data_IF_762922705021
#
_entry.id   IF_762922705021
#
_cell.length_a   1.000
_cell.length_b   1.000
_cell.length_c   1.000
_cell.angle_alpha   90.00
_cell.angle_beta   90.00
_cell.angle_gamma   90.00
#
_symmetry.space_group_name_H-M   'P 1'
#
loop_
_entity.id
_entity.type
_entity.pdbx_description
1 polymer ?
#
# COMPACT_ATOMS: atom_id res chain seq x y z
N UNK A 1 4.98 8.59 -20.62
CA UNK A 1 4.10 7.33 -20.44
C UNK A 1 3.43 7.08 -21.89
N UNK A 2 3.47 5.65 -22.56
CA UNK A 2 3.30 5.22 -23.65
C UNK A 2 3.68 6.69 -25.15
N UNK A 3 2.74 6.77 -25.56
CA UNK A 3 3.11 7.93 -27.00
C UNK A 3 2.27 9.32 -26.81
N UNK A 4 2.23 9.50 -25.07
CA UNK A 4 1.44 11.02 -24.77
C UNK A 4 2.50 11.66 -23.90
N UNK A 5 2.39 12.64 -24.88
CA UNK A 5 3.24 14.39 -24.67
C UNK A 5 2.52 14.74 -23.11
N UNK A 6 3.22 15.81 -22.57
CA UNK A 6 2.72 16.63 -21.55
C UNK A 6 1.57 16.96 -21.80
N UNK A 7 1.61 17.55 -22.86
CA UNK A 7 0.29 18.13 -23.28
C UNK A 7 -1.20 17.76 -23.48
N UNK A 8 -0.58 16.46 -24.08
CA UNK A 8 -2.09 15.14 -23.83
C UNK A 8 -2.58 14.84 -22.59
N UNK A 9 -1.36 15.44 -21.83
CA UNK A 9 -1.97 14.30 -20.65
C UNK A 9 -2.27 15.21 -19.26
N UNK A 10 -2.33 16.79 -19.67
CA UNK A 10 -2.52 17.91 -19.25
C UNK A 10 -4.10 18.04 -19.76
N UNK A 11 -4.36 17.82 -21.08
CA UNK A 11 -6.06 17.76 -21.70
C UNK A 11 -6.94 16.52 -21.32
N UNK A 12 -6.23 15.34 -20.85
CA UNK A 12 -6.83 14.19 -20.28
C UNK A 12 -7.11 14.42 -18.88
N UNK A 13 -6.05 15.20 -18.44
CA UNK A 13 -6.80 15.85 -16.56
C UNK A 13 -5.79 14.48 -16.01
N UNK A 14 -4.62 14.24 -16.77
CA UNK A 14 -4.05 12.96 -15.96
C UNK A 14 -2.50 13.06 -15.64
N UNK A 15 -1.68 14.51 -15.63
CA UNK A 15 -0.65 14.68 -15.88
C UNK A 15 0.14 14.40 -14.14
N UNK A 16 -0.52 15.07 -13.91
CA UNK A 16 -0.04 14.67 -11.88
C UNK A 16 -0.14 13.46 -11.58
N UNK A 17 -1.09 12.54 -11.97
CA UNK A 17 -1.25 11.52 -11.45
C UNK A 17 -0.78 10.41 -12.02
N UNK A 18 -0.24 10.83 -13.55
CA UNK A 18 0.91 10.23 -14.50
C UNK A 18 2.53 10.49 -13.82
N UNK A 19 2.78 11.63 -13.58
CA UNK A 19 3.78 12.27 -12.65
C UNK A 19 4.17 11.40 -11.69
N UNK A 20 3.57 11.57 -10.65
CA UNK A 20 3.12 11.05 -9.08
C UNK A 20 3.79 9.37 -9.07
N UNK A 21 3.05 8.64 -10.20
CA UNK A 21 3.34 7.29 -10.33
C UNK A 21 5.18 7.27 -10.95
N UNK A 22 5.39 7.65 -11.71
CA UNK A 22 6.61 7.98 -12.82
C UNK A 22 7.80 8.35 -11.98
N UNK A 23 7.69 9.33 -10.87
CA UNK A 23 8.40 9.54 -9.65
C UNK A 23 8.63 9.02 -8.81
N UNK A 24 8.07 7.49 -8.55
CA UNK A 24 8.53 6.71 -7.38
C UNK A 24 9.34 5.89 -7.31
N UNK A 25 10.39 5.57 -7.84
CA UNK A 25 11.59 5.26 -8.01
C UNK A 25 12.85 6.55 -7.41
N UNK A 26 12.37 7.72 -8.20
CA UNK A 26 13.71 8.89 -7.58
C UNK A 26 12.74 8.89 -5.85
N UNK A 27 11.43 9.07 -5.62
CA UNK A 27 10.92 9.52 -4.05
C UNK A 27 11.50 8.26 -3.26
N UNK A 28 11.85 6.98 -3.49
CA UNK A 28 11.82 6.00 -3.08
C UNK A 28 13.62 5.69 -2.47
N UNK A 29 14.52 6.71 -3.31
CA UNK A 29 15.96 6.68 -3.19
C UNK A 29 15.86 8.27 -2.04
N UNK A 30 15.22 9.08 -2.36
CA UNK A 30 15.48 10.35 -1.08
C UNK A 30 14.87 9.64 0.10
N UNK A 31 13.51 8.87 0.35
CA UNK A 31 12.97 7.84 1.31
C UNK A 31 13.87 6.99 2.01
N UNK A 32 15.04 5.88 0.84
CA UNK A 32 15.86 5.38 1.55
C UNK A 32 16.81 6.10 2.30
N UNK A 33 17.67 7.17 1.49
CA UNK A 33 18.68 7.90 1.94
C UNK A 33 18.32 8.84 3.34
N UNK A 34 17.20 9.26 3.36
CA UNK A 34 16.89 9.87 4.47
C UNK A 34 16.12 8.97 6.24
N UNK A 35 15.91 7.49 5.71
CA UNK A 35 16.15 6.67 6.54
C UNK A 35 17.60 6.35 7.26
N UNK A 36 18.45 5.88 5.77
CA UNK A 36 19.86 5.35 6.11
C UNK A 36 20.64 6.81 7.00
N UNK A 37 20.19 7.90 7.01
CA UNK A 37 21.06 9.29 7.77
C UNK A 37 20.20 9.46 9.23
N UNK A 38 19.21 8.89 9.60
CA UNK A 38 18.63 8.39 10.76
C UNK A 38 18.26 6.97 11.74
N UNK A 39 18.97 5.89 10.92
CA UNK A 39 18.94 4.88 10.94
C UNK A 39 19.12 4.12 12.52
N UNK A 40 20.09 4.68 13.11
CA UNK A 40 20.82 5.07 14.50
C UNK A 40 20.02 5.54 15.02
N UNK A 41 19.40 6.75 15.28
CA UNK A 41 18.45 7.28 15.72
C UNK A 41 17.03 6.55 15.94
N UNK A 42 16.48 5.70 14.75
CA UNK A 42 15.51 4.85 14.81
C UNK A 42 15.53 3.63 15.67
N UNK A 43 16.95 2.99 15.41
CA UNK A 43 17.11 2.05 16.07
C UNK A 43 17.84 2.37 17.89
N UNK A 44 17.96 3.78 18.11
CA UNK A 44 18.16 3.78 19.24
C UNK A 44 16.38 4.28 20.37
N UNK A 45 15.63 4.31 19.47
CA UNK A 45 14.22 5.05 19.59
C UNK A 45 13.60 3.99 20.32
N UNK A 46 13.37 2.65 19.31
CA UNK A 46 13.09 1.16 19.51
C UNK A 46 13.43 0.67 20.23
N UNK A 47 14.82 0.52 20.21
CA UNK A 47 15.49 -0.57 21.71
C UNK A 47 15.16 0.35 22.75
N UNK A 48 15.02 1.69 22.80
CA UNK A 48 15.05 2.50 23.89
C UNK A 48 13.32 2.04 25.18
N UNK A 49 12.70 1.65 23.93
CA UNK A 49 11.13 0.90 23.93
C UNK A 49 11.18 0.04 24.34
N UNK A 50 11.84 -1.11 23.87
CA UNK A 50 12.12 -2.83 24.10
C UNK A 50 13.18 -2.49 25.40
N UNK A 51 13.78 -2.03 26.08
CA UNK A 51 14.15 -2.31 26.97
C UNK A 51 13.32 -1.87 28.23
N UNK A 52 12.72 -0.68 28.26
CA UNK A 52 11.46 -0.45 29.31
C UNK A 52 10.48 -1.83 29.34
N UNK A 53 9.75 -2.16 28.09
CA UNK A 53 8.43 -3.09 28.46
C UNK A 53 8.89 -4.44 27.52
N UNK A 54 8.13 -5.27 28.64
CA UNK A 54 8.37 -6.73 28.00
C UNK A 54 7.12 -6.69 27.05
N UNK A 55 6.41 -6.35 26.89
CA UNK A 55 4.99 -6.44 25.93
C UNK A 55 4.90 -5.15 25.42
N UNK A 56 4.97 -5.25 23.85
CA UNK A 56 4.99 -3.89 23.06
C UNK A 56 4.01 -4.44 22.33
N UNK A 57 2.49 -2.98 22.23
CA UNK A 57 1.47 -3.35 21.42
C UNK A 57 2.35 -2.38 20.37
N UNK A 58 2.56 -2.58 18.88
CA UNK A 58 2.42 -1.74 17.53
C UNK A 58 1.30 -1.88 17.12
N UNK A 59 0.85 -0.81 16.82
CA UNK A 59 -0.42 -0.30 16.09
C UNK A 59 -0.15 0.47 14.65
N UNK A 60 0.15 -0.11 13.39
CA UNK A 60 -0.07 0.28 12.19
C UNK A 60 -1.59 1.05 11.68
N UNK A 61 -1.54 2.52 11.70
CA UNK A 61 -2.96 3.02 11.00
C UNK A 61 -2.91 4.13 10.38
N UNK A 62 -3.55 3.94 9.42
CA UNK A 62 -3.90 5.12 8.60
C UNK A 62 -5.39 5.02 7.91
N UNK A 63 -5.55 6.00 7.40
CA UNK A 63 -7.46 5.73 6.52
C UNK A 63 -7.05 5.78 4.97
N UNK A 64 -8.14 4.65 4.59
CA UNK A 64 -8.23 4.55 3.27
C UNK A 64 -6.74 3.51 2.59
N UNK A 65 -6.30 4.47 1.36
CA UNK A 65 -4.58 3.67 1.16
C UNK A 65 -3.63 4.02 2.59
N UNK A 66 -3.99 4.81 2.88
CA UNK A 66 -2.75 4.72 4.23
C UNK A 66 -3.41 3.65 5.38
N UNK A 67 -4.54 2.97 5.58
CA UNK A 67 -4.38 1.72 6.46
C UNK A 67 -3.85 0.67 5.76
N UNK A 68 -4.14 0.65 4.21
CA UNK A 68 -3.23 -0.91 3.45
C UNK A 68 -2.13 -1.03 3.87
N UNK A 69 -1.01 0.36 3.98
CA UNK A 69 0.17 0.05 4.54
C UNK A 69 0.31 -0.96 5.21
N UNK A 70 -0.39 -0.43 6.62
CA UNK A 70 -0.22 -1.47 7.84
C UNK A 70 -0.97 -3.05 7.25
N UNK A 71 -1.77 -3.28 6.44
CA UNK A 71 -2.32 -4.45 5.75
C UNK A 71 -1.26 -5.50 5.24
N UNK A 72 -0.37 -4.11 4.40
CA UNK A 72 0.11 -5.09 3.17
C UNK A 72 1.71 -5.52 4.20
N UNK A 73 2.23 -5.12 5.49
CA UNK A 73 3.63 -5.39 5.96
C UNK A 73 3.24 -6.01 7.25
N UNK A 74 2.22 -6.00 8.02
CA UNK A 74 2.14 -6.57 8.86
C UNK A 74 1.83 -8.39 9.18
N UNK A 75 1.61 -9.05 8.07
CA UNK A 75 1.78 -10.12 8.04
C UNK A 75 3.11 -10.69 7.80
N UNK A 76 3.97 -9.66 7.15
CA UNK A 76 5.73 -9.76 7.34
C UNK A 76 6.28 -10.17 8.81
N UNK A 77 5.92 -8.28 9.27
CA UNK A 77 6.34 -8.60 10.57
C UNK A 77 5.83 -9.88 11.68
N UNK A 78 4.65 -10.29 11.71
CA UNK A 78 4.19 -11.04 12.52
C UNK A 78 4.89 -12.49 12.02
N UNK A 79 5.32 -12.60 11.09
CA UNK A 79 6.69 -13.47 10.66
C UNK A 79 8.21 -13.65 11.23
N UNK A 80 8.38 -12.61 11.26
CA UNK A 80 9.94 -11.97 11.83
C UNK A 80 10.10 -11.31 13.57
N UNK A 81 8.89 -10.82 13.83
CA UNK A 81 8.77 -10.83 15.48
C UNK A 81 8.16 -11.76 16.35
N UNK A 82 8.50 -12.36 17.28
CA UNK A 82 8.17 -12.69 18.48
C UNK A 82 6.86 -12.04 19.07
N UNK A 83 5.43 -12.46 18.64
CA UNK A 83 5.03 -11.94 19.28
C UNK A 83 4.35 -11.71 20.83
N UNK A 84 5.12 -12.01 21.82
CA UNK A 84 5.10 -11.68 22.91
C UNK A 84 6.08 -10.37 23.67
N UNK A 85 6.75 -10.40 22.67
CA UNK A 85 7.36 -8.78 22.89
C UNK A 85 6.80 -7.96 21.85
N UNK A 86 6.88 -8.15 20.71
CA UNK A 86 6.51 -7.12 19.56
C UNK A 86 5.03 -7.70 18.86
N UNK A 87 4.17 -7.29 19.29
CA UNK A 87 2.59 -7.43 18.73
C UNK A 87 2.45 -6.51 17.83
N UNK A 88 2.55 -6.86 16.62
CA UNK A 88 2.07 -6.05 15.14
C UNK A 88 0.40 -5.99 14.87
N UNK A 89 0.30 -5.32 14.63
CA UNK A 89 -1.43 -4.73 14.40
C UNK A 89 -1.40 -3.58 13.37
N UNK A 90 -2.33 -4.17 12.18
CA UNK A 90 -2.49 -2.60 11.60
C UNK A 90 -4.44 -2.94 11.84
N UNK A 91 -4.75 -1.37 12.20
CA UNK A 91 -5.65 -1.36 12.57
C UNK A 91 -6.27 0.16 12.17
N UNK A 92 -7.67 0.37 11.42
CA UNK A 92 -7.49 1.58 10.61
C UNK A 92 -7.74 2.67 11.72
N UNK A 93 -7.66 3.65 11.44
CA UNK A 93 -8.14 5.15 12.06
C UNK A 93 -9.72 5.24 12.26
N UNK A 94 -10.34 4.88 11.16
CA UNK A 94 -11.56 4.66 11.10
C UNK A 94 -11.97 3.91 12.18
N UNK A 95 -11.38 2.85 12.30
CA UNK A 95 -11.73 1.48 12.86
C UNK A 95 -11.78 2.14 14.56
N UNK A 96 -10.67 2.78 14.93
CA UNK A 96 -10.22 3.18 15.92
C UNK A 96 -11.24 4.18 17.00
N UNK A 97 -11.10 5.25 15.89
CA UNK A 97 -11.86 6.50 16.38
C UNK A 97 -13.51 6.00 16.53
N UNK A 98 -13.63 5.09 15.78
CA UNK A 98 -15.27 4.20 16.11
C UNK A 98 -15.34 3.48 17.19
N UNK A 99 -14.27 3.46 17.74
CA UNK A 99 -14.75 1.72 18.39
C UNK A 99 -13.42 1.77 19.46
N UNK A 100 -12.86 2.89 20.16
CA UNK A 100 -11.28 3.04 21.14
C UNK A 100 -10.98 1.64 22.16
N UNK A 101 -12.02 1.77 22.90
CA UNK A 101 -11.52 0.83 23.89
C UNK A 101 -11.63 -0.79 23.53
N UNK A 102 -11.71 -1.05 22.18
CA UNK A 102 -11.80 -2.16 21.72
C UNK A 102 -10.18 -2.37 21.28
N UNK A 103 -9.16 -1.30 20.98
CA UNK A 103 -8.16 -1.15 20.42
C UNK A 103 -7.28 -0.57 21.63
N UNK A 104 -7.33 0.32 22.10
CA UNK A 104 -6.38 1.25 23.46
C UNK A 104 -6.72 0.60 24.39
N UNK A 105 -5.51 0.30 24.69
CA UNK A 105 -5.73 0.03 26.41
C UNK A 105 -4.58 0.38 27.29
N UNK A 106 -5.21 0.88 28.47
CA UNK A 106 -4.40 1.54 29.84
C UNK A 106 -3.26 1.19 29.81
N UNK A 107 -3.46 -0.17 29.85
CA UNK A 107 -1.96 -0.86 30.55
C UNK A 107 -1.46 -1.74 29.80
N UNK A 108 -1.43 -1.30 28.71
CA UNK A 108 -0.26 -1.89 27.43
C UNK A 108 0.30 -1.02 26.81
N UNK A 109 1.75 -0.80 26.85
CA UNK A 109 2.45 -0.39 26.50
C UNK A 109 2.33 -0.02 24.55
N UNK A 110 2.34 0.93 23.99
CA UNK A 110 1.80 0.97 22.58
C UNK A 110 2.51 2.26 22.08
N UNK A 111 2.96 1.41 20.31
CA UNK A 111 3.65 1.90 19.48
C UNK A 111 2.68 2.41 18.66
N UNK A 112 2.06 3.27 18.49
CA UNK A 112 0.82 4.25 17.23
C UNK A 112 1.82 4.62 16.04
N UNK A 113 1.93 3.63 15.26
CA UNK A 113 2.50 4.04 14.06
C UNK A 113 1.59 4.56 12.76
N UNK A 114 1.33 6.40 12.40
CA UNK A 114 0.50 6.55 12.07
C UNK A 114 0.57 6.88 11.06
N UNK A 115 -0.13 6.82 9.83
CA UNK A 115 0.32 6.78 8.48
C UNK A 115 -0.29 8.23 7.92
N UNK A 116 -0.54 9.14 7.07
CA UNK A 116 -1.08 10.28 6.12
C UNK A 116 -0.36 10.76 5.36
N UNK A 117 -0.55 10.95 3.93
CA UNK A 117 -0.41 11.70 2.89
C UNK A 117 -0.40 13.14 3.20
N UNK A 118 -1.74 13.69 3.46
CA UNK A 118 -1.92 14.91 3.74
C UNK A 118 -2.28 15.46 5.13
N UNK A 119 -2.21 14.11 5.98
CA UNK A 119 -2.23 14.67 7.64
C UNK A 119 -3.42 15.42 8.06
N UNK A 120 -3.91 15.59 7.58
CA UNK A 120 -5.25 16.57 7.51
C UNK A 120 -6.93 15.51 7.67
N UNK A 121 -6.36 14.39 7.97
CA UNK A 121 -8.00 13.54 7.86
C UNK A 121 -8.11 13.33 9.41
N UNK A 122 -9.45 14.54 9.86
CA UNK A 122 -9.70 14.43 11.40
C UNK A 122 -9.07 13.03 11.98
N UNK A 123 -9.56 12.09 11.04
CA UNK A 123 -9.51 10.63 11.86
C UNK A 123 -8.14 10.87 12.31
N UNK A 124 -7.12 10.86 11.52
CA UNK A 124 -5.70 11.34 11.80
C UNK A 124 -5.63 11.38 13.27
N UNK A 125 -5.62 12.60 13.14
CA UNK A 125 -5.33 13.54 14.78
C UNK A 125 -6.52 12.93 15.77
N UNK A 126 -7.65 12.53 16.03
CA UNK A 126 -8.51 11.82 16.50
C UNK A 126 -7.98 11.05 17.70
N UNK A 127 -7.27 9.83 16.28
CA UNK A 127 -6.82 8.42 16.38
C UNK A 127 -5.58 8.62 17.69
N UNK A 128 -4.84 10.25 17.25
CA UNK A 128 -3.98 10.48 18.33
C UNK A 128 -4.19 11.22 19.58
N UNK A 129 -4.93 11.97 19.50
CA UNK A 129 -5.61 12.50 20.69
C UNK A 129 -6.53 11.29 21.30
N UNK A 130 -6.99 10.11 21.30
CA UNK A 130 -7.63 9.31 22.28
C UNK A 130 -6.34 8.23 22.43
N UNK A 131 -5.02 7.86 21.84
CA UNK A 131 -4.33 7.04 22.12
C UNK A 131 -3.58 7.89 23.11
N UNK A 132 -3.40 9.08 23.26
CA UNK A 132 -2.44 10.05 24.17
C UNK A 132 -3.68 9.94 25.64
N UNK A 133 -4.94 9.68 25.53
CA UNK A 133 -6.05 10.00 26.00
C UNK A 133 -6.02 8.66 27.14
N UNK A 134 -6.15 7.49 26.35
CA UNK A 134 -6.65 6.22 27.07
C UNK A 134 -5.09 5.17 27.30
N UNK A 135 -4.17 5.27 26.90
CA UNK A 135 -3.02 4.83 26.94
C UNK A 135 -1.56 5.17 28.03
N UNK A 136 -1.11 4.63 29.05
CA UNK A 136 -0.25 5.24 29.72
C UNK A 136 1.04 5.57 29.19
N UNK A 137 1.56 4.33 28.93
CA UNK A 137 2.94 4.13 27.77
C UNK A 137 2.51 4.47 26.40
N UNK A 138 1.99 5.06 26.34
CA UNK A 138 2.26 5.71 24.77
C UNK A 138 3.81 6.16 23.98
N UNK A 139 4.06 5.62 23.38
CA UNK A 139 5.40 6.32 21.76
C UNK A 139 4.67 6.00 20.62
N UNK A 140 5.11 7.09 19.70
CA UNK A 140 4.64 7.79 18.52
C UNK A 140 5.86 7.44 17.41
N UNK A 141 5.11 7.13 16.50
CA UNK A 141 5.68 7.11 14.85
C UNK A 141 5.02 7.88 14.22
N UNK A 142 5.71 8.95 13.29
CA UNK A 142 4.68 9.72 12.80
C UNK A 142 4.75 9.57 11.09
N UNK A 143 4.90 8.76 10.21
CA UNK A 143 5.24 8.90 8.87
C UNK A 143 4.02 9.15 7.76
N UNK A 144 4.62 10.57 7.90
CA UNK A 144 3.71 11.59 6.70
C UNK A 144 4.12 11.74 5.63
N UNK A 145 3.77 12.83 4.54
CA UNK A 145 4.12 13.65 3.18
C UNK A 145 3.96 14.90 3.40
N UNK A 146 3.00 15.47 4.16
CA UNK A 146 2.88 16.35 4.38
C UNK A 146 3.53 17.13 5.79
N UNK A 147 4.31 17.95 5.63
CA UNK A 147 5.08 18.71 6.92
C UNK A 147 4.37 19.70 7.77
N UNK A 148 3.48 20.10 6.90
CA UNK A 148 2.63 21.67 7.16
C UNK A 148 1.03 20.78 7.65
N UNK A 149 1.28 19.67 6.95
CA UNK A 149 -0.37 18.45 7.43
C UNK A 149 -0.27 18.54 9.41
N UNK A 150 -1.57 18.68 9.64
CA UNK A 150 -1.97 18.99 11.07
C UNK A 150 -1.18 17.36 11.82
N UNK A 151 -1.04 16.37 11.65
CA UNK A 151 -0.68 15.20 12.10
C UNK A 151 1.30 15.48 12.12
N UNK A 152 1.78 16.08 11.18
CA UNK A 152 3.16 16.64 11.31
C UNK A 152 3.29 17.51 12.28
N UNK A 153 2.62 19.03 12.25
CA UNK A 153 2.68 19.99 13.11
C UNK A 153 2.39 19.45 14.83
N UNK A 154 1.56 18.32 14.90
CA UNK A 154 1.35 18.22 16.35
C UNK A 154 2.28 16.73 17.00
N UNK A 155 3.40 16.85 15.90
CA UNK A 155 4.47 15.83 16.42
C UNK A 155 5.85 16.22 16.75
N UNK A 156 5.85 18.24 16.27
CA UNK A 156 6.77 18.40 17.15
C UNK A 156 7.26 18.21 18.84
N UNK A 157 8.34 18.57 19.17
CA UNK A 157 8.52 18.86 20.84
C UNK A 157 8.15 17.63 21.47
N UNK A 158 8.20 16.57 21.47
CA UNK A 158 8.00 15.30 21.80
C UNK A 158 8.42 13.59 21.42
N UNK A 159 9.20 13.85 22.17
CA UNK A 159 10.81 12.93 22.48
C UNK A 159 9.97 11.72 22.52
N UNK A 160 8.91 11.23 22.86
CA UNK A 160 7.92 9.71 22.19
C UNK A 160 7.57 9.97 21.67
N UNK A 161 7.54 11.14 19.88
CA UNK A 161 6.99 10.85 19.10
C UNK A 161 8.51 10.78 17.74
N UNK A 162 8.22 9.98 17.58
CA UNK A 162 9.39 10.06 16.10
C UNK A 162 8.76 10.23 15.05
N UNK A 163 9.20 11.64 13.98
CA UNK A 163 9.02 11.97 13.17
C UNK A 163 9.73 11.88 11.70
N UNK A 164 8.79 11.14 10.78
CA UNK A 164 9.43 10.28 9.80
C UNK A 164 8.91 11.13 8.74
N UNK A 165 9.11 12.36 8.17
CA UNK A 165 8.65 12.92 6.71
C UNK A 165 8.67 12.58 6.03
N UNK A 166 8.29 12.06 5.02
CA UNK A 166 8.54 11.61 3.46
C UNK A 166 9.17 13.00 2.39
N UNK A 167 9.80 12.69 1.57
CA UNK A 167 10.20 13.42 0.00
C UNK A 167 9.02 14.20 -0.27
N UNK A 168 9.06 15.36 -0.33
CA UNK A 168 7.65 16.37 -0.06
C UNK A 168 7.17 16.50 -1.44
N UNK A 169 7.91 15.15 -2.70
CA UNK A 169 7.10 15.32 -3.85
C UNK A 169 6.07 14.35 -3.60
N UNK A 170 6.22 13.51 -2.60
CA UNK A 170 5.17 12.36 -2.44
C UNK A 170 3.89 12.64 -1.16
N UNK A 171 3.99 13.85 -1.38
CA UNK A 171 2.35 14.89 -0.74
C UNK A 171 1.78 14.92 -2.44
N UNK A 172 1.12 13.73 -2.69
CA UNK A 172 0.14 13.79 -3.97
C UNK A 172 -0.71 13.92 -3.83
N UNK A 173 -0.67 15.14 -5.30
CA UNK A 173 -1.50 16.28 -5.24
C UNK A 173 -2.81 15.81 -6.39
N UNK A 174 -2.07 14.47 -6.88
CA UNK A 174 -3.32 14.10 -7.48
C UNK A 174 -4.63 13.22 -6.34
N UNK A 175 -5.77 12.56 -6.93
CA UNK A 175 -6.73 12.33 -5.99
C UNK A 175 -5.77 11.03 -5.22
N UNK A 176 -5.68 9.93 -5.88
CA UNK A 176 -4.82 8.75 -5.83
C UNK A 176 -3.91 8.92 -5.07
N UNK A 177 -4.12 8.01 -4.02
CA UNK A 177 -2.38 8.34 -3.35
C UNK A 177 -1.49 6.96 -3.77
N UNK A 178 -0.21 7.30 -4.75
CA UNK A 178 0.47 6.84 -5.28
C UNK A 178 1.90 6.98 -5.07
N UNK A 179 2.56 7.98 -4.81
CA UNK A 179 3.89 8.01 -4.48
C UNK A 179 4.17 7.72 -2.61
N UNK A 180 2.41 8.40 -2.18
CA UNK A 180 2.77 8.93 -0.76
C UNK A 180 2.51 7.28 -0.14
N UNK A 181 1.88 6.02 -0.88
CA UNK A 181 1.75 5.08 -0.14
C UNK A 181 3.54 4.53 -0.36
N UNK A 182 3.66 4.27 -1.41
CA UNK A 182 4.88 3.40 -1.63
C UNK A 182 6.13 3.77 -0.82
N UNK A 183 5.93 5.23 -0.65
CA UNK A 183 7.09 5.99 -0.11
C UNK A 183 7.00 5.31 1.98
N UNK A 184 5.77 6.12 2.14
CA UNK A 184 5.69 5.64 3.70
C UNK A 184 5.80 4.22 4.05
N UNK A 185 4.86 3.14 3.48
CA UNK A 185 5.24 1.77 2.95
C UNK A 185 6.86 1.50 2.97
N UNK A 186 7.79 1.87 2.09
CA UNK A 186 9.31 1.68 2.38
C UNK A 186 9.55 1.78 3.24
N UNK A 187 9.79 3.01 3.98
CA UNK A 187 10.00 3.92 5.46
C UNK A 187 9.15 2.82 6.38
N UNK A 188 8.23 2.59 6.62
CA UNK A 188 7.79 2.07 7.12
C UNK A 188 8.79 0.07 7.47
N UNK A 189 8.81 -0.56 6.21
CA UNK A 189 9.34 -1.67 6.13
C UNK A 189 10.48 -1.51 6.36
N UNK A 190 11.66 -0.21 5.65
CA UNK A 190 12.86 -0.33 6.39
C UNK A 190 12.88 0.29 7.67
N UNK A 191 12.28 0.84 8.94
CA UNK A 191 11.92 1.27 10.04
C UNK A 191 12.14 -0.18 10.77
N UNK A 192 10.78 -1.18 10.23
CA UNK A 192 10.81 -1.78 10.96
C UNK A 192 11.37 -3.67 10.79
N UNK A 193 11.97 -4.05 9.63
CA UNK A 193 12.68 -4.77 8.84
C UNK A 193 13.72 -5.37 9.79
N UNK A 194 13.74 -6.38 10.24
CA UNK A 194 15.15 -6.16 11.31
C UNK A 194 16.25 -6.92 10.65
N UNK A 195 16.77 -7.16 8.88
CA UNK A 195 17.18 -7.86 8.35
C UNK A 195 18.36 -6.28 8.48
N UNK A 196 19.83 -7.25 8.47
CA UNK A 196 20.78 -6.11 7.80
C UNK A 196 20.40 -4.47 7.13
N UNK A 197 21.79 -3.72 7.40
CA UNK A 197 21.33 -2.58 6.15
C UNK A 197 21.92 -3.50 5.42
N UNK A 198 22.80 -3.53 5.14
CA UNK A 198 23.47 -4.16 3.25
C UNK A 198 22.54 -4.79 2.93
N UNK A 199 21.68 -5.85 3.52
CA UNK A 199 21.18 -6.22 2.74
C UNK A 199 19.96 -5.39 2.14
N UNK A 200 19.03 -4.84 2.93
CA UNK A 200 18.18 -3.80 2.69
C UNK A 200 18.79 -2.68 1.55
N UNK A 201 20.01 -2.20 1.50
CA UNK A 201 20.25 -1.69 0.26
C UNK A 201 20.63 -2.23 -1.06
N UNK A 202 21.04 -3.58 -1.17
CA UNK A 202 20.78 -4.45 -2.36
C UNK A 202 19.46 -4.60 -2.91
N UNK A 203 18.37 -5.29 -1.97
CA UNK A 203 16.86 -5.22 -2.34
C UNK A 203 16.69 -3.94 -2.61
N UNK A 204 16.93 -2.67 -2.27
CA UNK A 204 16.57 -1.71 -2.52
C UNK A 204 16.68 -1.14 -3.85
N UNK A 205 18.37 -1.47 -4.25
CA UNK A 205 18.84 -1.19 -5.78
C UNK A 205 17.91 -2.13 -6.92
N UNK A 206 17.47 -3.37 -6.79
CA UNK A 206 16.66 -4.27 -7.56
C UNK A 206 15.54 -4.35 -7.16
N UNK A 207 14.56 -3.11 -6.51
CA UNK A 207 13.16 -2.93 -6.19
C UNK A 207 13.48 -1.54 -6.67
N UNK A 208 14.66 -0.59 -6.97
CA UNK A 208 14.00 0.73 -7.94
C UNK A 208 14.44 0.16 -9.12
N UNK A 209 15.00 -0.43 -9.97
CA UNK A 209 15.41 -1.07 -11.30
C UNK A 209 14.09 -1.95 -11.50
N UNK A 210 13.87 -2.99 -10.47
CA UNK A 210 12.54 -3.90 -11.27
C UNK A 210 11.10 -2.43 -11.15
N UNK A 211 10.84 -1.28 -10.73
CA UNK A 211 9.89 -0.87 -10.50
C UNK A 211 9.90 0.50 -12.18
N UNK A 212 11.61 1.08 -12.28
CA UNK A 212 11.89 1.42 -13.35
C UNK A 212 11.27 0.46 -14.83
N UNK A 213 11.81 -0.76 -14.63
CA UNK A 213 11.40 -1.44 -15.86
C UNK A 213 9.83 -1.79 -16.16
N UNK A 214 9.10 -1.66 -14.97
CA UNK A 214 7.87 -1.60 -14.84
C UNK A 214 7.23 -0.58 -15.93
N UNK A 215 7.71 0.72 -15.18
CA UNK A 215 7.32 1.79 -16.04
C UNK A 215 7.59 2.04 -17.82
N UNK A 216 8.72 1.54 -17.60
CA UNK A 216 9.29 1.28 -19.00
C UNK A 216 8.83 0.95 -20.19
N UNK A 217 7.71 -0.57 -19.62
CA UNK A 217 7.16 -1.28 -20.05
C UNK A 217 5.42 -1.31 -20.45
N UNK A 218 5.04 0.13 -19.73
CA UNK A 218 3.84 0.06 -19.71
C UNK A 218 2.86 -0.02 -20.79
N UNK A 219 3.64 -0.16 -21.97
CA UNK A 219 2.77 -0.93 -23.48
C UNK A 219 2.03 -2.54 -22.65
N UNK A 220 2.79 -3.35 -22.45
CA UNK A 220 2.31 -5.09 -21.80
C UNK A 220 1.05 -4.19 -20.67
N UNK A 221 0.67 -3.26 -20.25
CA UNK A 221 -0.31 -3.09 -19.29
C UNK A 221 -1.55 -2.54 -19.93
N UNK A 222 -1.25 -1.65 -21.08
CA UNK A 222 -1.80 -1.11 -21.91
C UNK A 222 -2.50 -1.83 -22.98
N UNK A 223 -1.94 -3.12 -23.41
CA UNK A 223 -2.48 -4.61 -23.70
C UNK A 223 -3.90 -5.01 -23.03
N UNK A 224 -3.50 -5.28 -21.69
CA UNK A 224 -4.56 -6.02 -20.79
C UNK A 224 -5.64 -4.65 -20.68
N UNK A 225 -5.06 -3.37 -20.84
CA UNK A 225 -6.50 -2.71 -20.57
C UNK A 225 -7.41 -2.45 -21.78
N UNK A 226 -6.40 -2.57 -23.16
CA UNK A 226 -7.66 -2.56 -23.83
C UNK A 226 -8.45 -4.01 -24.32
N UNK A 227 -8.59 -4.68 -23.49
CA UNK A 227 -9.57 -5.98 -23.58
C UNK A 227 -10.99 -5.70 -23.15
N UNK A 228 -11.60 -6.02 -23.33
CA UNK A 228 -13.30 -5.91 -22.70
C UNK A 228 -13.74 -6.19 -21.16
N UNK A 229 -13.91 -5.16 -20.25
CA UNK A 229 -13.99 -5.64 -19.18
C UNK A 229 -14.61 -4.96 -17.82
N UNK A 230 -15.42 -4.99 -17.35
CA UNK A 230 -16.24 -3.97 -16.26
C UNK A 230 -15.73 -4.28 -15.17
N UNK A 231 -14.99 -5.45 -14.93
CA UNK A 231 -14.92 -6.08 -13.14
C UNK A 231 -13.10 -6.69 -13.23
N UNK A 232 -12.36 -6.24 -12.25
CA UNK A 232 -11.22 -6.42 -11.86
C UNK A 232 -10.93 -7.04 -10.66
N UNK A 233 -10.43 -8.44 -10.70
CA UNK A 233 -10.59 -8.70 -9.56
C UNK A 233 -8.65 -8.91 -9.23
N UNK A 234 -8.47 -8.41 -7.95
CA UNK A 234 -7.14 -8.71 -7.19
C UNK A 234 -6.78 -9.73 -6.27
N UNK A 235 -5.86 -10.66 -6.95
CA UNK A 235 -5.82 -12.01 -5.54
C UNK A 235 -4.13 -11.89 -5.18
N UNK A 236 -3.95 -11.83 -3.90
CA UNK A 236 -2.92 -11.42 -2.59
C UNK A 236 -2.22 -12.82 -1.68
N UNK A 237 -1.71 -13.79 -1.60
CA UNK A 237 -1.63 -14.29 -0.21
C UNK A 237 -0.27 -13.77 1.06
N UNK A 238 -0.68 -13.67 1.62
CA UNK A 238 0.32 -12.87 2.84
C UNK A 238 0.14 -11.48 2.41
N UNK A 239 1.33 -10.36 2.37
CA UNK A 239 1.59 -9.34 2.08
C UNK A 239 0.72 -8.78 0.78
N UNK A 240 0.65 -9.51 0.18
CA UNK A 240 -0.01 -9.24 -1.23
C UNK A 240 -1.67 -9.37 -0.82
N UNK A 241 -2.31 -9.42 0.06
CA UNK A 241 -3.93 -9.63 0.34
C UNK A 241 -3.50 -8.17 0.60
N UNK A 242 -3.54 -7.29 1.20
CA UNK A 242 -2.97 -5.80 1.81
C UNK A 242 -2.53 -5.09 0.14
N UNK A 243 -2.28 -5.74 -0.39
CA UNK A 243 -1.44 -5.15 -1.59
C UNK A 243 -2.88 -4.94 -2.76
N UNK A 244 -3.38 -6.00 -2.75
CA UNK A 244 -4.75 -6.55 -3.67
C UNK A 244 -5.46 -5.11 -2.96
N UNK A 245 -6.24 -5.44 -1.79
CA UNK A 245 -6.62 -4.34 -1.35
C UNK A 245 -6.78 -2.71 -2.18
N UNK A 246 -5.34 -2.42 -2.03
CA UNK A 246 -4.51 -1.13 -2.48
C UNK A 246 -4.90 -1.17 -4.36
N UNK A 247 -4.68 -2.40 -4.74
CA UNK A 247 -4.71 -1.98 -5.94
C UNK A 247 -5.86 -2.36 -6.72
N UNK A 248 -7.12 -2.71 -6.34
CA UNK A 248 -8.35 -2.74 -6.49
C UNK A 248 -9.20 -1.41 -6.26
N UNK A 249 -8.52 -0.77 -4.82
CA UNK A 249 -9.07 0.40 -4.86
C UNK A 249 -8.64 1.82 -5.47
N UNK A 250 -7.18 1.70 -5.95
CA UNK A 250 -6.99 2.45 -7.28
C UNK A 250 -7.91 2.95 -8.77
N UNK A 251 -8.33 1.20 -8.90
CA UNK A 251 -9.26 1.44 -9.97
C UNK A 251 -11.06 2.01 -9.60
N UNK A 252 -11.23 1.51 -8.48
CA UNK A 252 -12.76 2.05 -8.04
C UNK A 252 -12.37 3.87 -8.07
N UNK A 253 -11.32 4.18 -7.28
CA UNK A 253 -10.90 5.55 -7.48
C UNK A 253 -11.08 6.10 -8.73
N UNK A 254 -10.11 5.57 -9.79
CA UNK A 254 -9.64 6.27 -10.84
C UNK A 254 -10.83 5.91 -11.83
N UNK A 255 -11.63 4.94 -11.78
CA UNK A 255 -12.85 4.87 -13.17
C UNK A 255 -13.92 5.69 -12.13
N UNK A 256 -13.93 6.09 -11.12
CA UNK A 256 -15.63 6.50 -10.53
C UNK A 256 -16.45 5.10 -10.11
N UNK A 257 -16.15 3.76 -10.54
CA UNK A 257 -16.95 3.30 -9.48
C UNK A 257 -17.84 2.15 -10.87
N UNK A 258 -17.19 3.00 -12.12
CA UNK A 258 -17.62 1.94 -13.40
C UNK A 258 -17.15 0.68 -13.55
N UNK A 259 -16.07 0.50 -13.13
CA UNK A 259 -15.39 -1.47 -12.85
C UNK A 259 -15.73 -0.82 -11.87
N UNK A 260 -16.37 -2.10 -11.39
CA UNK A 260 -16.28 -3.18 -10.35
C UNK A 260 -15.26 -4.09 -9.84
N UNK A 261 -15.01 -4.37 -8.62
CA UNK A 261 -13.81 -4.85 -8.29
C UNK A 261 -13.58 -5.49 -7.04
N UNK A 262 -12.84 -6.22 -6.79
CA UNK A 262 -12.64 -7.16 -5.41
C UNK A 262 -10.92 -7.51 -5.28
N UNK A 263 -11.04 -7.79 -4.22
CA UNK A 263 -9.55 -8.35 -3.60
C UNK A 263 -9.74 -9.89 -2.82
N UNK A 264 -8.84 -10.43 -2.79
CA UNK A 264 -9.13 -12.02 -2.29
C UNK A 264 -7.83 -12.16 -2.09
N UNK A 265 -7.60 -13.29 -1.15
CA UNK A 265 -6.36 -14.38 -1.28
C UNK A 265 -6.51 -15.14 -2.07
N UNK A 266 -5.70 -16.39 -3.00
CA UNK A 266 -5.99 -17.06 -4.09
C UNK A 266 -6.54 -18.39 -3.36
N UNK A 267 -6.45 -18.62 -2.35
CA UNK A 267 -6.96 -19.75 -1.39
C UNK A 267 -8.41 -19.60 -1.15
N UNK A 268 -8.66 -18.13 -0.33
CA UNK A 268 -9.83 -18.07 -0.14
C UNK A 268 -10.74 -18.02 -1.11
N UNK A 269 -10.89 -17.48 -2.19
CA UNK A 269 -11.49 -16.69 -3.22
C UNK A 269 -12.84 -17.82 -3.66
N UNK A 270 -11.69 -19.32 -3.48
CA UNK A 270 -12.90 -20.38 -4.16
C UNK A 270 -14.08 -20.09 -3.86
N UNK A 271 -14.03 -20.05 -1.69
CA UNK A 271 -14.96 -19.67 -0.82
C UNK A 271 -16.39 -18.74 -0.97
N UNK A 272 -16.90 -18.76 -2.47
CA UNK A 272 -17.76 -17.84 -2.61
C UNK A 272 -17.54 -16.60 -3.41
N UNK A 273 -16.71 -15.62 -3.38
CA UNK A 273 -16.01 -14.45 -4.09
C UNK A 273 -15.75 -14.67 -5.54
N UNK A 274 -15.41 -16.45 -5.89
CA UNK A 274 -15.13 -16.49 -6.98
C UNK A 274 -16.07 -16.24 -7.86
N UNK A 275 -17.53 -16.39 -7.49
CA UNK A 275 -18.76 -15.72 -7.52
C UNK A 275 -19.29 -14.69 -8.75
N UNK A 276 -18.00 -13.64 -8.34
CA UNK A 276 -18.22 -12.50 -9.44
C UNK A 276 -17.34 -12.62 -10.47
N UNK A 277 -16.98 -13.78 -10.70
CA UNK A 277 -16.38 -14.28 -12.34
C UNK A 277 -17.21 -13.70 -13.19
N UNK A 278 -17.17 -13.52 -14.34
CA UNK A 278 -17.92 -13.17 -15.49
C UNK A 278 -17.15 -13.26 -16.83
N UNK A 279 -17.37 -13.18 -18.02
CA UNK A 279 -17.22 -12.93 -19.28
C UNK A 279 -16.06 -11.35 -19.23
N UNK A 280 -16.66 -10.18 -18.37
CA UNK A 280 -16.20 -9.25 -18.79
C UNK A 280 -15.17 -9.00 -17.43
N UNK A 281 -14.40 -9.90 -16.53
CA UNK A 281 -13.77 -9.89 -15.33
C UNK A 281 -12.29 -10.12 -16.07
N UNK A 282 -11.01 -8.95 -15.44
CA UNK A 282 -10.06 -9.70 -15.48
C UNK A 282 -9.32 -9.88 -13.95
N UNK A 283 -8.86 -11.25 -13.92
CA UNK A 283 -8.06 -11.32 -12.69
C UNK A 283 -6.67 -11.37 -12.66
N UNK A 284 -6.39 -10.26 -11.96
CA UNK A 284 -4.72 -10.39 -11.59
C UNK A 284 -4.89 -10.95 -10.25
N UNK A 285 -3.20 -11.87 -10.41
CA UNK A 285 -2.36 -12.27 -8.86
C UNK A 285 -1.38 -12.17 -8.96
N UNK A 286 -1.27 -11.13 -7.91
CA UNK A 286 0.36 -11.12 -7.69
C UNK A 286 0.78 -12.42 -6.41
N UNK A 287 2.06 -13.26 -7.29
CA UNK A 287 2.24 -14.09 -7.23
C UNK A 287 3.20 -14.40 -6.40
N UNK A 288 2.90 -14.95 -4.96
CA UNK A 288 4.31 -15.69 -4.43
C UNK A 288 5.43 -16.40 -4.31
N UNK A 289 7.01 -15.68 -3.88
CA UNK A 289 7.84 -16.63 -4.87
C UNK A 289 8.20 -17.56 -4.02
N UNK A 290 7.93 -17.56 -2.52
CA UNK A 290 8.48 -18.37 -1.45
C UNK A 290 7.39 -20.12 -2.16
N UNK A 291 8.29 -21.39 -2.21
CA UNK A 291 8.43 -22.39 -2.92
C UNK A 291 7.02 -23.15 -2.31
N UNK A 292 6.51 -22.77 -0.70
CA UNK A 292 5.29 -23.41 -0.37
C UNK A 292 3.84 -22.78 -0.88
N UNK A 293 4.39 -21.57 -0.65
CA UNK A 293 2.87 -20.69 -1.09
C UNK A 293 2.42 -20.37 -2.34
N UNK A 294 3.71 -20.39 -3.33
CA UNK A 294 3.35 -20.19 -4.90
C UNK A 294 2.51 -21.66 -5.45
N UNK A 295 2.63 -22.78 -4.92
CA UNK A 295 2.02 -23.87 -4.93
C UNK A 295 0.49 -23.69 -4.64
N UNK A 296 0.19 -22.85 -3.91
CA UNK A 296 -1.40 -22.74 -3.41
C UNK A 296 -1.87 -21.37 -4.69
N UNK A 297 -0.78 -20.97 -4.98
CA UNK A 297 -1.27 -19.56 -5.99
C UNK A 297 -1.67 -20.16 -7.48
N UNK A 298 -0.24 -20.68 -7.92
CA UNK A 298 -0.29 -21.68 -9.02
C UNK A 298 -1.27 -22.79 -9.49
N UNK A 299 -1.87 -23.24 -8.23
CA UNK A 299 -3.32 -24.06 -8.02
C UNK A 299 -4.20 -23.20 -8.46
N UNK A 300 -4.57 -22.42 -8.19
CA UNK A 300 -5.71 -21.56 -8.02
C UNK A 300 -5.95 -20.61 -9.36
N UNK A 301 -4.55 -20.57 -10.02
CA UNK A 301 -4.52 -19.79 -11.57
C UNK A 301 -4.50 -20.64 -12.10
N UNK A 302 -4.00 -22.01 -12.09
CA UNK A 302 -4.53 -22.88 -13.03
C UNK A 302 -6.09 -23.10 -13.10
N UNK A 303 -6.96 -23.56 -12.09
CA UNK A 303 -8.30 -23.69 -12.09
C UNK A 303 -8.79 -21.99 -12.41
N UNK A 304 -8.76 -21.35 -12.53
CA UNK A 304 -9.26 -20.03 -13.06
C UNK A 304 -9.46 -19.68 -14.27
N UNK A 305 -7.75 -20.05 -14.98
CA UNK A 305 -7.78 -19.79 -16.20
C UNK A 305 -8.50 -21.06 -16.83
N UNK A 306 -8.96 -22.58 -16.09
CA UNK A 306 -9.03 -23.82 -17.11
C UNK A 306 -11.06 -23.22 -17.08
N UNK A 307 -11.24 -22.92 -15.72
CA UNK A 307 -12.61 -22.75 -16.38
C UNK A 307 -13.14 -21.36 -17.13
N UNK A 308 -12.16 -20.95 -18.05
CA UNK A 308 -12.11 -20.20 -19.17
C UNK A 308 -13.68 -19.39 -19.43
N UNK A 309 -13.57 -18.75 -18.17
CA UNK A 309 -14.81 -17.74 -17.99
C UNK A 309 -14.31 -16.38 -18.18
N UNK A 310 -13.15 -16.17 -17.22
CA UNK A 310 -12.42 -14.98 -17.05
C UNK A 310 -12.15 -14.22 -18.32
N UNK A 311 -12.06 -13.05 -18.95
CA UNK A 311 -11.49 -12.32 -20.02
C UNK A 311 -10.42 -12.58 -20.08
N UNK A 312 -9.68 -12.47 -18.78
CA UNK A 312 -8.21 -12.99 -18.53
C UNK A 312 -7.76 -13.15 -17.46
N UNK A 313 -6.64 -13.96 -17.01
CA UNK A 313 -6.11 -14.45 -15.64
C UNK A 313 -4.58 -13.87 -16.13
N UNK A 314 -4.68 -13.48 -14.93
CA UNK A 314 -3.16 -12.72 -15.44
C UNK A 314 -1.73 -12.85 -13.99
N UNK A 315 -0.97 -13.31 -13.63
CA UNK A 315 -0.07 -14.13 -12.93
C UNK A 315 1.31 -12.77 -12.84
N UNK A 316 1.69 -11.84 -11.92
CA UNK A 316 2.92 -10.98 -11.50
C UNK A 316 3.70 -12.42 -10.97
N UNK A 317 5.22 -12.59 -11.19
CA UNK A 317 5.64 -13.46 -10.09
C UNK A 317 6.94 -13.55 -10.76
N UNK A 318 8.24 -13.96 -10.06
CA UNK A 318 9.88 -13.66 -10.51
C UNK A 318 9.97 -14.51 -11.56
N UNK A 319 9.32 -15.48 -12.31
CA UNK A 319 9.30 -15.90 -13.70
C UNK A 319 7.95 -16.56 -13.94
N UNK A 320 8.27 -17.02 -15.75
CA UNK A 320 6.75 -17.77 -16.70
C UNK A 320 7.29 -19.42 -16.28
N UNK A 321 5.99 -19.73 -16.22
CA UNK A 321 6.00 -21.48 -15.97
C UNK A 321 5.63 -21.90 -17.18
N UNK A 322 4.83 -21.21 -18.53
CA UNK A 322 4.34 -21.65 -19.45
C UNK A 322 2.64 -22.14 -19.42
N UNK A 323 1.95 -21.27 -18.23
CA UNK A 323 0.63 -21.72 -17.88
C UNK A 323 -0.46 -21.04 -18.85
N UNK A 324 -1.15 -22.35 -19.15
CA UNK A 324 -2.12 -22.22 -20.38
C UNK A 324 -3.72 -20.88 -20.17
N UNK A 325 -3.51 -20.56 -21.05
CA UNK A 325 -4.60 -19.37 -20.70
C UNK A 325 -4.38 -18.18 -19.86
N UNK A 326 -2.91 -17.65 -19.39
CA UNK A 326 -2.35 -17.15 -18.75
C UNK A 326 -1.55 -16.09 -18.73
N UNK A 327 -1.51 -15.26 -19.24
CA UNK A 327 -0.74 -13.60 -19.27
C UNK A 327 0.26 -13.73 -17.93
N UNK A 328 1.37 -14.17 -18.31
CA UNK A 328 2.38 -14.30 -17.24
C UNK A 328 3.44 -12.82 -17.23
N UNK A 329 3.77 -12.14 -15.91
CA UNK A 329 4.60 -11.16 -16.20
C UNK A 329 5.76 -11.30 -15.31
N UNK A 330 6.92 -12.01 -15.94
CA UNK A 330 7.88 -12.22 -14.62
C UNK A 330 8.71 -10.81 -14.67
N UNK A 331 8.86 -10.76 -13.10
CA UNK A 331 9.51 -9.68 -12.48
C UNK A 331 11.09 -10.05 -11.75
N UNK A 332 11.90 -10.74 -12.35
CA UNK A 332 12.47 -12.25 -11.57
C UNK A 332 13.84 -10.82 -10.85
N UNK A 333 13.96 -11.40 -9.67
CA UNK A 333 15.29 -10.13 -9.26
C UNK A 333 16.47 -11.45 -8.16
N UNK A 334 16.57 -12.30 -9.63
CA UNK A 334 17.49 -13.59 -9.34
C UNK A 334 17.52 -13.92 -7.71
N UNK A 335 16.76 -13.88 -6.71
CA UNK A 335 16.49 -14.47 -5.35
C UNK A 335 16.79 -13.05 -4.56
N UNK A 336 17.39 -12.08 -5.13
CA UNK A 336 17.55 -10.90 -3.89
C UNK A 336 16.55 -10.40 -3.16
N UNK A 337 14.94 -10.20 -4.02
CA UNK A 337 14.23 -10.20 -3.10
C UNK A 337 13.21 -10.78 -2.73
N UNK A 338 12.66 -11.05 -1.32
CA UNK A 338 12.16 -11.69 -0.34
C UNK A 338 10.68 -11.09 -0.77
N UNK A 339 9.71 -12.17 -0.76
CA UNK A 339 8.14 -11.28 -0.88
C UNK A 339 7.79 -10.00 -0.77
N UNK A 340 7.75 -9.37 0.66
CA UNK A 340 7.59 -8.19 1.13
C UNK A 340 8.52 -7.21 0.50
N UNK A 341 9.30 -7.38 -0.29
CA UNK A 341 10.33 -5.75 -1.20
C UNK A 341 8.96 -6.27 -2.54
N UNK A 342 8.93 -7.66 -2.92
CA UNK A 342 8.58 -7.23 -4.44
C UNK A 342 6.67 -6.72 -4.34
N UNK A 343 5.90 -6.23 -3.60
CA UNK A 343 5.14 -5.25 -3.50
C UNK A 343 5.29 -4.01 -4.11
N UNK A 344 6.48 -3.23 -4.21
CA UNK A 344 7.07 -2.67 -5.02
C UNK A 344 6.87 -2.13 -6.32
N UNK A 345 7.64 -2.49 -7.43
CA UNK A 345 7.05 -3.33 -8.36
C UNK A 345 5.60 -3.71 -9.08
N UNK A 346 4.71 -4.59 -8.10
CA UNK A 346 3.86 -5.11 -8.38
C UNK A 346 2.67 -4.07 -7.69
N UNK A 347 2.90 -3.21 -7.21
CA UNK A 347 1.35 -2.26 -7.01
C UNK A 347 1.66 -0.69 -8.29
N UNK A 348 3.19 -0.70 -8.80
CA UNK A 348 3.27 -0.08 -10.07
C UNK A 348 2.67 -0.37 -10.97
N UNK A 349 2.81 -2.13 -11.34
CA UNK A 349 1.76 -2.92 -12.17
C UNK A 349 0.58 -2.32 -12.46
N UNK A 350 -0.18 -2.62 -11.19
CA UNK A 350 -1.50 -2.04 -10.71
C UNK A 350 -1.83 -0.79 -10.79
N UNK A 351 -1.11 0.64 -10.59
CA UNK A 351 -1.31 1.78 -10.61
C UNK A 351 -1.38 2.29 -11.90
N UNK A 352 -0.37 1.74 -12.98
CA UNK A 352 -0.49 2.06 -14.49
C UNK A 352 -1.69 1.27 -14.88
N UNK A 353 -2.30 0.23 -14.47
CA UNK A 353 -3.21 -0.65 -14.73
C UNK A 353 -4.83 0.47 -14.80
N UNK A 354 -4.86 0.88 -13.39
CA UNK A 354 -6.09 1.67 -12.97
C UNK A 354 -5.66 3.28 -13.44
N UNK A 355 -4.78 3.64 -13.59
CA UNK A 355 -4.78 5.05 -14.43
C UNK A 355 -5.25 4.72 -16.01
N UNK A 356 -4.57 3.88 -16.61
CA UNK A 356 -4.86 3.38 -17.90
C UNK A 356 -6.26 2.94 -18.32
N UNK A 357 -7.02 2.11 -17.30
CA UNK A 357 -8.57 2.22 -16.86
C UNK A 357 -9.28 3.50 -16.79
N UNK A 358 -8.70 4.15 -16.12
CA UNK A 358 -9.31 5.33 -15.76
C UNK A 358 -9.38 6.53 -17.35
N UNK A 359 -8.30 6.48 -17.82
CA UNK A 359 -8.24 7.17 -19.76
C UNK A 359 -9.33 6.43 -20.73
N UNK A 360 -9.20 4.91 -20.54
CA UNK A 360 -9.95 4.13 -21.23
C UNK A 360 -11.34 4.68 -20.85
N UNK A 361 -11.87 4.49 -19.81
CA UNK A 361 -12.90 4.82 -19.46
C UNK A 361 -13.60 6.91 -19.71
N UNK A 362 -13.00 7.38 -20.17
CA UNK A 362 -12.66 8.97 -20.32
C UNK A 362 -12.85 9.74 -19.11
N UNK A 363 -12.46 9.02 -17.76
CA UNK A 363 -12.26 9.80 -16.72
C UNK A 363 -11.00 10.58 -16.78
N UNK A 364 -10.97 11.41 -15.79
CA UNK A 364 -10.00 12.76 -15.43
C UNK A 364 -8.98 11.94 -14.33
N UNK A 365 -7.84 10.79 -14.12
CA UNK A 365 -7.34 10.38 -13.22
C UNK A 365 -6.60 11.71 -12.26
N UNK A 366 -6.53 12.86 -12.45
CA UNK A 366 -5.90 13.65 -11.17
C UNK A 366 -7.19 14.18 -10.48
N UNK A 367 -9.02 14.15 -10.58
CA UNK A 367 -9.84 14.46 -10.48
C UNK A 367 -11.27 13.27 -10.68
N UNK A 368 -10.95 12.17 -10.55
CA UNK A 368 -11.65 11.60 -10.73
C UNK A 368 -13.07 11.19 -10.52
N UNK A 369 -13.63 12.27 -9.46
CA UNK A 369 -15.23 12.30 -9.27
C UNK A 369 -15.65 13.71 -8.99
N UNK A 370 -16.42 13.72 -10.63
CA UNK A 370 -16.73 14.65 -11.03
C UNK A 370 -18.00 15.18 -10.15
N UNK A 371 -18.83 13.92 -9.78
CA UNK A 371 -19.56 14.88 -8.51
C UNK A 371 -19.27 15.41 -7.24
N UNK A 372 -17.97 15.32 -6.81
CA UNK A 372 -17.62 15.64 -5.53
C UNK A 372 -17.88 14.79 -4.54
N UNK A 373 -18.18 13.56 -4.65
CA UNK A 373 -18.94 12.88 -3.52
C UNK A 373 -18.22 11.94 -2.92
N UNK A 374 -16.66 12.10 -3.77
CA UNK A 374 -15.61 12.00 -3.06
C UNK A 374 -14.51 12.33 -2.89
N UNK A 375 -13.06 12.69 -1.88
CA UNK A 375 -12.40 14.12 -2.03
C UNK A 375 -11.05 13.24 -1.71
N UNK A 376 -10.07 13.84 -2.39
CA UNK A 376 -8.55 13.91 -2.18
C UNK A 376 -8.58 13.79 -0.73
N UNK A 377 -9.04 15.46 -0.32
CA UNK A 377 -9.00 15.22 1.48
C UNK A 377 -10.21 14.73 2.06
N UNK A 378 -10.44 13.95 2.72
CA UNK A 378 -12.02 13.66 3.11
C UNK A 378 -12.31 14.70 3.88
N UNK A 379 -13.82 14.57 3.57
CA UNK A 379 -14.68 15.90 3.65
C UNK A 379 -16.01 15.36 4.16
N UNK A 380 -16.39 16.47 5.40
CA UNK A 380 -17.62 15.92 6.02
C UNK A 380 -17.69 14.94 7.49
N UNK A 381 -16.38 14.47 7.55
CA UNK A 381 -15.99 13.77 9.26
C UNK A 381 -16.44 14.48 10.21
N UNK A 382 -17.06 14.39 11.32
CA UNK A 382 -17.11 14.86 12.17
C UNK A 382 -16.85 13.28 13.69
N UNK A 383 -15.65 14.70 14.49
CA UNK A 383 -14.87 13.84 15.36
C UNK A 383 -15.54 14.40 16.55
N UNK A 384 -16.81 13.33 17.29
CA UNK A 384 -17.34 13.34 18.58
C UNK A 384 -16.49 13.34 19.90
N UNK A 385 -16.80 14.05 20.46
CA UNK A 385 -16.03 13.88 21.79
C UNK A 385 -16.54 12.17 22.64
N UNK A 386 -14.80 11.83 23.17
CA UNK A 386 -15.23 10.92 23.44
C UNK A 386 -15.18 10.63 25.38
N UNK A 387 -16.39 10.08 25.92
CA UNK A 387 -16.27 9.98 27.05
C UNK A 387 -16.61 8.87 28.01
N UNK A 388 -15.57 8.86 29.13
CA UNK A 388 -15.37 7.22 28.95
C UNK A 388 -16.31 6.94 30.87
#
# INVERSE_FOLDING_TARGET
MLHYTKEDLLELGAEITTREIYQQPDVWKEAFESYQAKREEIAAFLQGIADKHDYIKVILTGAGTSAYVGDTLVPYFKEVYDERKWNFNAIATTDIVANPETYLKKDVATVLVSFARSGNSPESVATVDLAKALVDELYQVTITCAADGKLALQAHGDDRNLLLLQPAASNDAGFAMTSSFTSMMLTALLVFDPTEFAVKAERFEVVSSLARKVLDNAEDVKELVDLDFNRVIYLGAGPFFGLAHEAQLKILELTAGQVATMYESPVGFRHGPKSLINEDTVVLVFGTTTDYTRKYDLDLVREVAGDQIARRVVLLSDQAFGLENVKEVPLGCGGVLNDIYRVFPYIVYAQLFALLTSLKVENKPDTPSPTGTVNRVVQGVIIHEYQK
#
